data_IF_587264768404
#
_entry.id   IF_587264768404
#
_cell.length_a   1.000
_cell.length_b   1.000
_cell.length_c   1.000
_cell.angle_alpha   90.00
_cell.angle_beta   90.00
_cell.angle_gamma   90.00
#
_symmetry.space_group_name_H-M   'P 1'
#
loop_
_entity.id
_entity.type
_entity.pdbx_description
1 polymer ?
#
# COMPACT_ATOMS: atom_id res chain seq x y z
N UNK A 1 -11.14 0.98 10.80
CA UNK A 1 -11.65 0.17 10.07
C UNK A 1 -11.47 0.75 8.60
N UNK A 2 -12.33 2.20 8.54
CA UNK A 2 -12.47 2.88 7.31
C UNK A 2 -11.54 3.22 6.84
N UNK A 3 -10.56 3.51 7.08
CA UNK A 3 -8.78 3.94 6.81
C UNK A 3 -8.53 2.72 5.89
N UNK A 4 -8.64 1.30 6.22
CA UNK A 4 -8.14 -0.02 5.70
C UNK A 4 -8.83 -0.28 4.73
N UNK A 5 -10.46 0.07 5.19
CA UNK A 5 -11.24 -0.02 3.30
C UNK A 5 -11.04 0.92 2.51
N UNK A 6 -10.76 2.27 2.72
CA UNK A 6 -10.24 3.27 1.13
C UNK A 6 -9.10 2.48 1.09
N UNK A 7 -7.75 2.00 1.67
CA UNK A 7 -6.29 1.51 1.26
C UNK A 7 -6.94 0.13 0.57
N UNK A 8 -7.83 -0.48 1.17
CA UNK A 8 -8.53 -1.81 0.20
C UNK A 8 -9.14 -1.60 -1.33
N UNK A 9 -9.64 -0.43 -1.21
CA UNK A 9 -10.67 0.00 -2.66
C UNK A 9 -9.24 0.88 -3.45
N UNK A 10 -8.51 1.41 -2.48
CA UNK A 10 -7.30 2.22 -3.90
C UNK A 10 -6.81 1.16 -4.37
N UNK A 11 -5.99 -0.07 -3.40
CA UNK A 11 -5.61 -1.51 -4.01
C UNK A 11 -5.78 -1.79 -5.03
N UNK A 12 -7.65 -2.37 -4.85
CA UNK A 12 -8.39 -3.47 -5.69
C UNK A 12 -8.34 -2.27 -7.33
N UNK A 13 -8.86 -0.90 -6.99
CA UNK A 13 -9.06 0.02 -7.95
C UNK A 13 -7.77 0.46 -8.69
N UNK A 14 -6.17 0.14 -8.47
CA UNK A 14 -5.34 0.77 -9.47
C UNK A 14 -5.09 -0.73 -10.33
N UNK A 15 -4.87 -1.82 -10.55
CA UNK A 15 -5.70 -2.76 -11.69
C UNK A 15 -6.67 -2.21 -12.83
N UNK A 16 -7.37 -1.82 -12.15
CA UNK A 16 -8.90 -1.01 -12.98
C UNK A 16 -8.46 0.21 -13.76
N UNK A 17 -7.61 0.99 -13.25
CA UNK A 17 -6.98 2.47 -13.76
C UNK A 17 -6.23 2.57 -14.29
N UNK A 18 -4.98 1.51 -14.04
CA UNK A 18 -3.52 1.57 -14.04
C UNK A 18 -3.24 0.52 -14.91
N UNK A 19 -2.62 -0.25 -15.92
CA UNK A 19 -1.72 -1.18 -16.70
C UNK A 19 -0.59 -1.22 -15.87
N UNK A 20 -0.46 -1.60 -14.84
CA UNK A 20 0.57 -2.02 -13.59
C UNK A 20 1.00 -3.29 -13.33
N UNK A 21 2.50 -3.96 -13.89
CA UNK A 21 2.14 -5.38 -14.08
C UNK A 21 1.87 -5.98 -12.78
N UNK A 22 1.57 -7.12 -12.68
CA UNK A 22 1.02 -8.14 -11.68
C UNK A 22 1.98 -7.93 -10.28
N UNK A 23 3.38 -8.33 -11.08
CA UNK A 23 4.39 -8.15 -9.92
C UNK A 23 4.58 -7.06 -8.99
N UNK A 24 4.02 -6.11 -9.26
CA UNK A 24 4.04 -4.70 -8.66
C UNK A 24 3.25 -5.15 -7.77
N UNK A 25 1.90 -4.99 -7.85
CA UNK A 25 0.51 -5.19 -7.28
C UNK A 25 0.94 -6.53 -6.00
N UNK A 26 1.27 -7.23 -6.85
CA UNK A 26 1.97 -8.91 -5.54
C UNK A 26 3.42 -8.12 -4.53
N UNK A 27 3.94 -7.54 -4.78
CA UNK A 27 5.11 -6.71 -4.10
C UNK A 27 4.39 -5.85 -3.19
N UNK A 28 3.30 -4.47 -3.42
CA UNK A 28 2.83 -3.79 -2.45
C UNK A 28 1.97 -4.46 -1.47
N UNK A 29 1.06 -5.79 -1.71
CA UNK A 29 -0.09 -6.30 -1.20
C UNK A 29 1.64 -7.13 0.10
N UNK A 30 2.45 -7.78 -0.34
CA UNK A 30 3.47 -8.23 0.58
C UNK A 30 4.00 -7.24 1.64
N UNK A 31 4.03 -5.60 1.21
CA UNK A 31 4.48 -4.47 2.09
C UNK A 31 3.27 -4.60 2.85
N UNK A 32 2.04 -4.64 2.74
CA UNK A 32 0.69 -4.52 3.21
C UNK A 32 0.84 -5.86 4.46
N UNK A 33 1.35 -6.84 4.10
CA UNK A 33 1.00 -8.19 4.90
C UNK A 33 2.37 -7.52 5.66
N UNK A 34 3.56 -7.72 5.32
CA UNK A 34 4.83 -6.90 6.57
C UNK A 34 4.45 -6.30 7.61
N UNK A 35 3.65 -4.90 7.41
CA UNK A 35 3.07 -4.13 7.99
C UNK A 35 1.77 -4.63 9.03
N UNK A 36 1.50 -5.27 8.63
CA UNK A 36 0.36 -6.11 9.43
C UNK A 36 0.91 -6.81 10.66
N UNK A 37 1.57 -7.69 10.17
CA UNK A 37 2.65 -8.70 11.24
C UNK A 37 3.40 -7.55 12.21
N UNK A 38 3.31 -6.28 11.51
CA UNK A 38 4.67 -5.60 12.28
C UNK A 38 3.60 -4.52 13.16
N UNK A 39 2.60 -4.70 12.79
CA UNK A 39 1.58 -3.57 13.49
C UNK A 39 1.22 -4.38 14.68
N UNK A 40 0.71 -5.79 14.83
CA UNK A 40 0.93 -6.89 15.64
C UNK A 40 1.53 -6.77 16.73
N UNK A 41 3.19 -6.79 16.19
CA UNK A 41 4.22 -6.70 17.11
C UNK A 41 4.15 -5.47 17.92
N UNK A 42 4.35 -4.36 16.93
CA UNK A 42 4.34 -2.79 17.92
C UNK A 42 3.57 -2.42 18.75
N UNK A 43 1.88 -3.30 18.29
CA UNK A 43 1.06 -2.69 19.14
C UNK A 43 1.27 -2.15 20.66
N UNK A 44 1.76 -3.50 21.47
CA UNK A 44 1.83 -2.82 22.91
C UNK A 44 3.19 -1.82 23.33
N UNK A 45 4.33 -2.42 22.04
CA UNK A 45 5.62 -1.42 22.41
C UNK A 45 5.87 -0.16 21.96
N UNK A 46 4.99 0.12 20.86
CA UNK A 46 5.52 1.17 19.89
C UNK A 46 3.62 1.74 19.11
N UNK A 47 2.89 1.99 19.87
CA UNK A 47 0.99 2.35 19.18
C UNK A 47 1.56 3.15 18.06
N UNK A 48 2.73 4.36 18.05
CA UNK A 48 2.33 5.48 17.17
C UNK A 48 3.19 5.01 15.96
N UNK A 49 4.04 3.94 15.94
CA UNK A 49 4.36 3.31 14.96
C UNK A 49 3.02 2.74 14.16
N UNK A 50 2.28 2.33 14.67
CA UNK A 50 1.44 0.95 14.34
C UNK A 50 0.03 2.01 13.39
N UNK A 51 -0.02 3.27 13.56
CA UNK A 51 -0.15 4.25 13.12
C UNK A 51 0.28 4.78 11.66
N UNK A 52 1.78 5.29 11.80
CA UNK A 52 2.37 5.71 10.64
C UNK A 52 2.72 4.96 9.49
N UNK A 53 2.62 3.32 10.01
CA UNK A 53 2.90 2.44 9.27
C UNK A 53 2.08 2.23 7.62
N UNK A 54 0.83 1.93 8.03
CA UNK A 54 -0.07 2.18 7.01
C UNK A 54 -0.22 3.39 6.40
N UNK A 55 -0.19 4.79 6.84
CA UNK A 55 -0.23 6.01 5.88
C UNK A 55 1.19 5.77 5.16
N UNK A 56 2.43 5.70 5.71
CA UNK A 56 3.74 5.42 4.75
C UNK A 56 3.50 4.49 3.62
N UNK A 57 3.16 3.37 3.90
CA UNK A 57 2.10 2.31 2.66
C UNK A 57 1.67 2.79 1.70
N UNK A 58 0.60 3.30 2.24
CA UNK A 58 -0.65 4.18 1.22
C UNK A 58 0.44 5.20 0.56
N UNK A 59 0.98 6.10 0.98
CA UNK A 59 1.49 7.28 0.02
C UNK A 59 2.44 6.67 -0.77
N UNK A 60 3.36 5.40 -0.32
CA UNK A 60 3.86 5.07 -0.88
C UNK A 60 3.68 4.24 -1.82
N UNK A 61 2.45 3.44 -2.18
CA UNK A 61 1.58 2.83 -2.68
C UNK A 61 1.30 4.02 -3.96
N UNK A 62 1.08 5.06 -3.66
CA UNK A 62 0.08 5.94 -4.42
C UNK A 62 1.78 6.92 -5.52
N UNK A 63 3.09 6.84 -5.18
CA UNK A 63 3.84 7.08 -5.45
C UNK A 63 4.31 6.49 -6.82
N UNK A 64 4.60 5.03 -6.54
CA UNK A 64 4.69 4.16 -7.23
C UNK A 64 3.97 4.35 -8.02
N UNK A 65 2.71 4.02 -8.43
CA UNK A 65 2.14 4.23 -9.41
C UNK A 65 1.57 5.15 -10.04
N UNK A 66 2.31 6.38 -9.56
CA UNK A 66 2.31 7.48 -10.26
C UNK A 66 3.57 7.60 -10.98
N UNK A 67 4.66 6.97 -10.16
CA UNK A 67 5.90 6.41 -11.05
C UNK A 67 5.85 6.25 -12.21
N UNK A 68 4.83 4.99 -12.18
CA UNK A 68 5.19 3.84 -12.63
C UNK A 68 4.33 4.49 -14.01
N UNK A 69 3.22 5.22 -13.97
CA UNK A 69 2.32 5.82 -15.11
C UNK A 69 2.86 6.85 -15.93
N UNK A 70 4.05 7.57 -15.28
CA UNK A 70 4.49 9.12 -15.81
C UNK A 70 6.43 8.25 -16.64
N UNK A 71 6.42 7.19 -15.58
CA UNK A 71 7.93 7.12 -16.16
C UNK A 71 8.11 5.77 -16.94
N UNK A 72 7.32 4.52 -16.35
CA UNK A 72 7.06 3.15 -17.12
C UNK A 72 6.14 2.73 -17.92
N UNK A 73 5.20 3.97 -18.54
CA UNK A 73 4.38 3.47 -19.61
C UNK A 73 3.33 2.74 -19.20
N UNK A 74 2.50 2.82 -17.57
CA UNK A 74 1.68 2.34 -17.07
C UNK A 74 0.46 3.16 -17.24
N UNK A 75 -0.13 2.21 -18.58
CA UNK A 75 -1.47 3.23 -19.12
C UNK A 75 -2.41 2.82 -18.30
#
# INVERSE_FOLDING_TARGET
MIGLACVFFLLAATPTVVDAPWWVTVLMLLGWVVALVQGCRWFVRRPRAVVVLPVLLAVGWFAVVLAGARWLGWA
#
